data_IF_624839135827
#
_entry.id   IF_624839135827
#
_cell.length_a   1.000
_cell.length_b   1.000
_cell.length_c   1.000
_cell.angle_alpha   90.00
_cell.angle_beta   90.00
_cell.angle_gamma   90.00
#
_symmetry.space_group_name_H-M   'P 1'
#
loop_
_entity.id
_entity.type
_entity.pdbx_description
1 polymer ?
#
# COMPACT_ATOMS: atom_id res chain seq x y z
N UNK A 1 -32.19 59.57 -1.34
CA UNK A 1 -31.74 59.65 -0.28
C UNK A 1 -30.40 58.88 -0.56
N UNK A 2 -29.21 59.64 -1.28
CA UNK A 2 -28.44 58.85 -1.24
C UNK A 2 -27.07 59.24 -0.28
N UNK A 3 -26.45 58.32 0.19
CA UNK A 3 -25.26 58.07 1.25
C UNK A 3 -23.64 58.23 0.89
N UNK A 4 -23.29 59.34 0.32
CA UNK A 4 -21.71 59.54 0.09
C UNK A 4 -21.28 59.46 1.35
N UNK A 5 -20.28 58.42 1.50
CA UNK A 5 -19.27 57.75 2.64
C UNK A 5 -17.96 58.58 1.84
N UNK A 6 -17.36 59.33 2.78
CA UNK A 6 -16.34 59.63 2.22
C UNK A 6 -14.92 59.06 3.45
N UNK A 7 -14.32 58.32 2.60
CA UNK A 7 -13.20 57.59 2.73
C UNK A 7 -12.03 58.62 3.48
N UNK A 8 -11.98 59.05 5.10
CA UNK A 8 -10.71 59.81 5.33
C UNK A 8 -9.23 58.72 5.41
N UNK A 9 -8.24 59.65 4.43
CA UNK A 9 -6.93 59.09 4.32
C UNK A 9 -6.24 58.72 5.60
N UNK A 10 -5.63 57.54 5.76
CA UNK A 10 -4.80 57.13 6.52
C UNK A 10 -3.26 57.62 5.96
N UNK A 11 -2.90 58.77 6.59
CA UNK A 11 -1.12 58.90 6.72
C UNK A 11 -0.48 57.47 7.13
N UNK A 12 0.43 57.57 6.32
CA UNK A 12 1.41 56.53 5.96
C UNK A 12 2.51 56.31 6.98
N UNK A 13 2.42 56.03 8.63
CA UNK A 13 3.75 55.97 9.26
C UNK A 13 4.87 55.21 8.79
N UNK A 14 6.04 55.85 8.81
CA UNK A 14 7.32 55.43 8.47
C UNK A 14 7.27 53.96 9.01
N UNK A 15 8.24 52.86 7.93
CA UNK A 15 8.37 51.74 9.04
C UNK A 15 9.03 52.26 10.66
N UNK A 16 9.11 51.38 11.37
CA UNK A 16 9.94 50.97 12.42
C UNK A 16 11.62 50.71 12.13
N UNK A 17 12.27 51.12 12.85
CA UNK A 17 14.26 51.10 11.96
C UNK A 17 14.68 49.75 12.42
N UNK A 18 13.95 48.59 13.32
CA UNK A 18 14.67 47.23 13.37
C UNK A 18 14.30 46.69 11.87
N UNK A 19 13.81 46.79 10.81
CA UNK A 19 13.75 46.06 9.42
C UNK A 19 15.54 46.24 9.05
N UNK A 20 16.80 46.08 9.54
CA UNK A 20 17.89 45.35 9.27
C UNK A 20 17.81 43.87 8.81
N UNK A 21 17.91 43.82 7.65
CA UNK A 21 18.04 42.12 7.37
C UNK A 21 19.49 42.06 7.88
N UNK A 22 19.74 40.42 8.47
CA UNK A 22 21.03 40.16 9.13
C UNK A 22 21.32 39.74 7.42
N UNK A 23 22.43 40.38 7.14
CA UNK A 23 23.18 39.92 5.78
C UNK A 23 23.70 38.33 5.84
N UNK A 24 22.60 37.60 5.39
CA UNK A 24 23.19 36.14 5.51
C UNK A 24 24.51 35.67 4.60
N UNK A 25 25.36 36.01 5.06
CA UNK A 25 26.40 35.37 4.21
C UNK A 25 26.48 34.22 3.04
N UNK A 26 26.39 34.29 1.95
CA UNK A 26 26.80 33.81 1.05
C UNK A 26 27.00 31.83 1.10
N UNK A 27 25.72 31.78 1.16
CA UNK A 27 25.84 29.82 0.98
C UNK A 27 27.20 29.43 0.11
N UNK A 28 28.53 28.53 1.03
CA UNK A 28 29.14 28.12 0.37
C UNK A 28 28.44 27.45 -0.67
N UNK A 29 28.96 27.31 -1.71
CA UNK A 29 28.60 26.09 -2.80
C UNK A 29 29.07 25.13 -2.41
N UNK A 30 28.36 24.19 -1.33
CA UNK A 30 28.88 22.94 -1.35
C UNK A 30 29.17 22.42 -2.29
N UNK A 31 30.31 21.43 -3.33
CA UNK A 31 30.26 20.78 -4.45
C UNK A 31 29.00 19.14 -4.15
N UNK A 32 27.83 19.78 -5.09
CA UNK A 32 27.08 18.29 -5.04
C UNK A 32 28.25 17.58 -5.55
N UNK A 33 28.29 16.52 -4.84
CA UNK A 33 29.01 14.81 -4.95
C UNK A 33 27.66 14.31 -6.04
N UNK A 34 28.17 14.32 -7.33
CA UNK A 34 26.85 13.52 -8.16
C UNK A 34 26.84 12.60 -7.35
N UNK A 35 25.62 12.96 -7.23
CA UNK A 35 24.70 11.11 -6.26
C UNK A 35 24.87 10.27 -7.31
N UNK A 36 25.74 9.63 -6.99
CA UNK A 36 26.04 7.74 -7.28
C UNK A 36 24.81 7.13 -6.71
N UNK A 37 23.88 6.54 -7.19
CA UNK A 37 22.52 5.41 -6.24
C UNK A 37 23.29 4.75 -6.29
N UNK A 38 23.54 4.37 -4.76
CA UNK A 38 24.09 3.09 -3.65
C UNK A 38 22.98 1.61 -4.87
N UNK A 39 24.08 0.97 -5.50
CA UNK A 39 23.52 -0.12 -5.88
C UNK A 39 23.88 -0.87 -4.19
N UNK A 40 22.83 -1.32 -4.13
CA UNK A 40 22.90 -1.83 -2.61
C UNK A 40 23.21 -3.62 -3.23
N UNK A 41 24.13 -4.00 -3.47
CA UNK A 41 24.63 -4.96 -3.90
C UNK A 41 24.04 -6.06 -2.46
N UNK A 42 22.75 -6.59 -2.74
CA UNK A 42 22.35 -7.97 -2.31
C UNK A 42 23.23 -8.83 -2.45
N UNK A 43 23.67 -9.52 -1.26
CA UNK A 43 24.25 -10.53 -1.62
C UNK A 43 23.74 -11.03 -2.43
N UNK A 44 24.90 -12.14 -3.20
CA UNK A 44 24.35 -12.67 -4.57
C UNK A 44 23.69 -13.66 -3.57
N UNK A 45 22.12 -13.79 -3.89
CA UNK A 45 21.36 -15.31 -3.73
C UNK A 45 21.96 -16.63 -4.26
N UNK A 46 22.63 -17.39 -3.22
CA UNK A 46 23.22 -18.35 -3.48
C UNK A 46 22.56 -18.80 -4.39
N UNK A 47 23.09 -19.11 -6.27
CA UNK A 47 22.42 -19.50 -7.22
C UNK A 47 21.19 -20.18 -6.46
N UNK A 48 20.56 -20.04 -6.67
CA UNK A 48 18.76 -21.13 -6.61
C UNK A 48 19.33 -22.56 -7.39
N UNK A 49 19.62 -22.82 -5.94
CA UNK A 49 19.99 -24.57 -5.85
C UNK A 49 18.77 -25.26 -6.05
N UNK A 50 18.32 -24.82 -7.84
CA UNK A 50 17.23 -25.67 -8.27
C UNK A 50 17.41 -27.48 -7.65
N UNK A 51 16.71 -27.34 -7.27
CA UNK A 51 16.87 -29.21 -6.55
C UNK A 51 17.03 -29.89 -7.61
N UNK A 52 18.02 -30.76 -7.91
CA UNK A 52 18.11 -31.26 -8.47
C UNK A 52 17.28 -32.24 -9.49
N UNK A 53 16.35 -31.79 -10.54
CA UNK A 53 15.65 -32.89 -11.49
C UNK A 53 15.18 -34.05 -10.72
N UNK A 54 14.04 -34.31 -10.16
CA UNK A 54 13.87 -35.29 -9.87
C UNK A 54 13.17 -36.29 -10.59
N UNK A 55 13.80 -37.38 -11.10
CA UNK A 55 12.96 -38.54 -11.92
C UNK A 55 11.64 -39.03 -11.32
N UNK A 56 10.84 -38.47 -11.84
CA UNK A 56 9.45 -38.85 -11.12
C UNK A 56 9.02 -37.79 -10.51
N UNK A 57 8.10 -36.24 -11.03
CA UNK A 57 7.70 -35.05 -10.86
C UNK A 57 6.55 -35.84 -12.04
N UNK A 58 5.47 -36.79 -11.63
CA UNK A 58 4.25 -36.94 -12.13
C UNK A 58 4.03 -35.06 -12.32
N UNK A 59 3.62 -34.98 -13.57
CA UNK A 59 2.82 -33.41 -13.30
C UNK A 59 2.35 -32.88 -12.28
N UNK A 60 2.90 -32.28 -11.81
CA UNK A 60 2.54 -31.32 -11.07
C UNK A 60 1.29 -30.50 -11.45
N UNK A 61 0.03 -31.18 -10.58
CA UNK A 61 -1.04 -30.46 -11.02
C UNK A 61 -1.06 -29.58 -10.78
N UNK A 62 -1.09 -28.88 -11.75
CA UNK A 62 -1.67 -27.23 -11.68
C UNK A 62 -2.49 -26.73 -10.48
N UNK A 63 -1.76 -26.49 -9.45
CA UNK A 63 -2.64 -26.65 -8.08
C UNK A 63 -4.29 -25.84 -8.79
N UNK A 64 -4.81 -27.15 -8.91
CA UNK A 64 -6.19 -26.78 -9.46
C UNK A 64 -6.42 -25.71 -8.15
N UNK A 65 -7.08 -24.20 -8.93
CA UNK A 65 -7.95 -23.55 -8.14
C UNK A 65 -9.23 -24.57 -8.14
N UNK A 66 -9.13 -25.89 -7.41
CA UNK A 66 -9.99 -26.95 -6.89
C UNK A 66 -10.51 -25.78 -5.92
N UNK A 67 -11.46 -24.59 -6.15
CA UNK A 67 -12.60 -24.31 -5.70
C UNK A 67 -13.46 -25.45 -5.29
N UNK A 68 -13.11 -25.92 -4.42
CA UNK A 68 -14.07 -26.56 -3.51
C UNK A 68 -15.52 -25.76 -3.40
N UNK A 69 -16.15 -25.85 -4.38
CA UNK A 69 -17.71 -24.78 -4.40
C UNK A 69 -18.00 -24.50 -3.25
N UNK A 70 -18.12 -25.07 -1.85
CA UNK A 70 -18.73 -24.99 -0.66
C UNK A 70 -17.64 -24.41 0.46
N UNK A 71 -16.42 -23.74 0.15
CA UNK A 71 -15.59 -23.11 1.21
C UNK A 71 -15.79 -21.59 1.12
N UNK A 72 -17.01 -20.99 0.77
CA UNK A 72 -17.07 -19.46 0.93
C UNK A 72 -17.56 -18.84 2.22
N UNK A 73 -16.52 -17.40 2.92
CA UNK A 73 -15.71 -16.78 1.70
C UNK A 73 -14.17 -17.59 1.96
N UNK A 74 -13.60 -17.22 0.88
CA UNK A 74 -11.98 -17.56 0.77
C UNK A 74 -11.25 -16.93 2.11
N UNK A 75 -10.47 -17.45 2.89
CA UNK A 75 -9.77 -16.83 3.54
C UNK A 75 -8.39 -16.59 3.10
N UNK A 76 -8.26 -15.46 3.34
CA UNK A 76 -6.64 -15.01 3.23
C UNK A 76 -5.85 -14.40 4.35
N UNK A 77 -4.95 -15.13 5.10
CA UNK A 77 -4.78 -14.40 6.38
C UNK A 77 -3.09 -13.43 5.87
N UNK A 78 -3.11 -12.51 6.43
CA UNK A 78 -1.86 -11.64 5.85
C UNK A 78 -1.30 -11.26 7.00
N UNK A 79 0.23 -11.16 6.99
CA UNK A 79 1.12 -11.18 7.60
C UNK A 79 2.78 -10.31 7.08
N UNK A 80 3.17 -9.41 8.34
CA UNK A 80 4.49 -8.98 7.84
C UNK A 80 5.93 -10.19 8.24
N UNK A 81 6.52 -10.00 7.69
CA UNK A 81 7.51 -11.69 8.12
C UNK A 81 9.08 -10.62 8.11
N UNK A 82 9.02 -9.48 7.91
CA UNK A 82 10.32 -8.72 8.57
C UNK A 82 9.39 -7.51 9.21
N UNK A 83 10.72 -7.34 10.49
CA UNK A 83 10.31 -5.81 11.62
C UNK A 83 10.08 -4.86 10.77
N UNK A 84 10.82 -4.56 9.70
CA UNK A 84 10.86 -3.32 9.02
C UNK A 84 9.40 -3.02 8.11
N UNK A 85 8.90 -4.12 8.25
CA UNK A 85 7.35 -4.54 7.25
C UNK A 85 7.26 -4.33 5.97
N UNK A 86 8.88 -4.95 5.25
CA UNK A 86 9.27 -4.74 4.01
C UNK A 86 8.61 -5.72 3.25
N UNK A 87 8.28 -6.94 3.95
CA UNK A 87 7.91 -8.37 3.33
C UNK A 87 6.45 -8.85 3.96
N UNK A 88 5.44 -9.34 2.77
CA UNK A 88 4.01 -9.23 3.21
C UNK A 88 4.35 -10.54 2.71
N UNK A 89 3.28 -11.60 3.19
CA UNK A 89 2.98 -13.12 2.98
C UNK A 89 1.15 -12.64 3.40
N UNK A 90 0.92 -13.45 2.40
CA UNK A 90 -0.46 -14.00 2.22
C UNK A 90 -0.72 -15.40 1.83
N UNK A 91 -1.55 -15.83 2.91
CA UNK A 91 -1.38 -17.66 3.08
C UNK A 91 -3.07 -17.92 3.29
N UNK A 92 -2.91 -18.93 2.91
CA UNK A 92 -5.08 -19.45 2.54
C UNK A 92 -5.12 -20.05 3.96
N UNK A 93 -6.23 -19.63 4.43
CA UNK A 93 -6.99 -20.34 5.68
C UNK A 93 -6.37 -19.86 7.09
N UNK A 94 -4.91 -20.00 7.19
CA UNK A 94 -4.72 -19.61 8.31
C UNK A 94 -3.24 -19.00 8.24
N UNK A 95 -2.35 -18.61 9.06
CA UNK A 95 -1.10 -18.05 9.29
C UNK A 95 0.07 -19.03 8.89
N UNK A 96 -0.78 -20.02 9.22
CA UNK A 96 0.94 -21.05 8.90
C UNK A 96 -0.13 -22.12 7.60
N UNK A 97 -0.69 -21.62 6.82
CA UNK A 97 -1.70 -22.26 5.95
C UNK A 97 -0.69 -22.06 4.35
N UNK A 98 -0.94 -22.57 3.17
CA UNK A 98 -0.22 -22.70 1.86
C UNK A 98 -0.10 -20.71 1.98
N UNK A 99 1.04 -20.84 1.15
CA UNK A 99 1.51 -19.47 0.82
C UNK A 99 1.06 -18.90 -0.67
N UNK A 100 0.13 -17.86 -0.75
CA UNK A 100 -0.70 -18.09 -1.67
C UNK A 100 -0.01 -16.83 -2.80
N UNK A 101 0.50 -15.68 -2.14
CA UNK A 101 1.05 -14.69 -2.45
C UNK A 101 2.45 -14.31 -1.44
N UNK A 102 3.15 -13.40 -2.24
CA UNK A 102 4.08 -12.75 -1.39
C UNK A 102 4.46 -11.71 -1.59
N UNK A 103 4.75 -10.40 -0.63
CA UNK A 103 4.48 -9.06 -1.88
C UNK A 103 5.83 -8.36 -1.09
N UNK A 104 6.88 -7.82 -1.84
CA UNK A 104 7.47 -6.74 -1.33
C UNK A 104 7.47 -5.32 -1.36
N UNK A 105 7.56 -4.59 -0.24
CA UNK A 105 7.20 -3.04 0.57
C UNK A 105 8.67 -2.67 0.10
N UNK A 106 8.55 -1.33 -0.62
CA UNK A 106 9.70 -0.65 -0.36
C UNK A 106 8.72 1.16 0.07
N UNK A 107 9.80 1.40 1.20
CA UNK A 107 9.96 2.77 1.55
C UNK A 107 10.36 4.15 0.82
N UNK A 108 11.49 4.05 0.22
CA UNK A 108 11.83 5.18 -0.64
C UNK A 108 11.01 4.90 -2.13
N UNK A 109 10.23 5.73 -2.56
CA UNK A 109 9.10 5.66 -3.58
C UNK A 109 7.91 4.23 -3.47
N UNK A 110 7.25 4.43 -2.53
CA UNK A 110 6.39 3.28 -2.36
C UNK A 110 6.47 2.74 -3.24
N UNK A 111 6.22 1.86 -3.36
CA UNK A 111 5.87 0.50 -4.80
C UNK A 111 5.51 -0.52 -4.15
N UNK A 112 4.97 -1.76 -4.61
CA UNK A 112 4.56 -2.82 -3.67
C UNK A 112 4.85 -3.99 -5.12
N UNK A 113 5.66 -5.03 -4.82
CA UNK A 113 5.54 -5.57 -5.86
C UNK A 113 5.45 -7.43 -4.98
N UNK A 114 4.34 -8.03 -6.23
CA UNK A 114 3.44 -9.00 -5.93
C UNK A 114 4.08 -10.28 -6.44
N UNK A 115 4.21 -11.59 -6.05
CA UNK A 115 5.02 -12.47 -6.26
C UNK A 115 3.50 -13.62 -6.11
N UNK A 116 3.39 -14.55 -6.95
CA UNK A 116 2.31 -15.42 -6.88
C UNK A 116 2.91 -16.55 -6.42
N UNK A 117 2.67 -17.91 -5.74
CA UNK A 117 3.74 -18.69 -5.23
C UNK A 117 3.31 -19.90 -6.56
N UNK A 118 4.45 -20.74 -6.87
CA UNK A 118 4.29 -21.84 -7.63
C UNK A 118 3.94 -21.44 -9.09
N UNK A 119 3.34 -20.01 -9.45
CA UNK A 119 3.76 -19.37 -10.84
C UNK A 119 5.10 -18.11 -11.03
N UNK A 120 5.37 -18.68 -12.21
CA UNK A 120 6.49 -17.61 -12.56
C UNK A 120 6.01 -16.67 -13.06
N UNK A 121 4.60 -16.42 -13.41
CA UNK A 121 3.57 -15.36 -13.84
C UNK A 121 2.74 -14.92 -12.22
N UNK A 122 2.88 -14.04 -12.14
CA UNK A 122 2.49 -12.60 -11.41
C UNK A 122 3.69 -11.75 -11.05
N UNK A 123 4.00 -10.75 -11.68
CA UNK A 123 4.24 -9.43 -11.17
C UNK A 123 3.75 -8.24 -10.61
N UNK A 124 2.82 -8.17 -10.05
CA UNK A 124 1.88 -7.28 -10.21
C UNK A 124 2.63 -6.32 -9.81
N UNK A 125 2.24 -5.03 -10.03
CA UNK A 125 3.20 -3.65 -9.29
C UNK A 125 2.31 -2.77 -8.88
N UNK A 126 2.70 -2.07 -7.66
CA UNK A 126 1.62 -1.21 -7.61
C UNK A 126 2.08 -0.02 -7.00
N UNK A 127 2.32 1.23 -7.57
CA UNK A 127 3.07 2.28 -7.57
C UNK A 127 2.19 3.17 -6.98
N UNK A 128 3.02 4.28 -5.48
CA UNK A 128 1.96 5.14 -5.16
C UNK A 128 2.70 6.79 -5.13
N UNK A 129 1.91 7.34 -5.26
CA UNK A 129 2.18 8.91 -5.58
C UNK A 129 2.48 9.70 -4.32
N UNK A 130 3.95 10.03 -4.18
CA UNK A 130 3.95 10.44 -2.71
C UNK A 130 2.80 12.13 -2.58
N UNK A 131 2.21 12.72 -3.44
CA UNK A 131 1.63 13.56 -3.50
C UNK A 131 0.10 13.89 -4.09
N UNK A 132 -0.79 12.14 -4.58
CA UNK A 132 -1.26 12.01 -5.03
C UNK A 132 -2.20 10.62 -4.08
N UNK A 133 -3.81 10.96 -4.25
CA UNK A 133 -4.47 9.52 -3.85
C UNK A 133 -4.12 8.39 -5.27
N UNK A 134 -3.79 8.72 -6.38
CA UNK A 134 -3.76 7.92 -6.91
C UNK A 134 -3.04 6.56 -6.59
N UNK A 135 -2.75 5.77 -7.27
CA UNK A 135 -2.52 4.39 -7.15
C UNK A 135 -2.49 3.53 -8.44
N UNK A 136 -1.34 3.55 -9.20
CA UNK A 136 -0.88 2.54 -10.43
C UNK A 136 -0.87 1.26 -10.05
N UNK A 137 -2.02 0.50 -10.55
CA UNK A 137 -1.35 -0.95 -10.51
C UNK A 137 -1.59 -1.87 -11.59
N UNK A 138 -0.51 -2.64 -11.63
CA UNK A 138 -0.30 -3.22 -13.41
C UNK A 138 -0.68 -4.91 -12.75
N UNK A 139 -1.24 -5.74 -13.22
CA UNK A 139 -1.25 -7.24 -13.15
C UNK A 139 -0.88 -7.94 -14.50
N UNK A 140 0.18 -8.74 -14.48
CA UNK A 140 0.33 -9.29 -15.90
C UNK A 140 0.89 -8.53 -16.55
N UNK A 141 1.45 -7.65 -16.25
CA UNK A 141 2.00 -6.09 -17.47
C UNK A 141 0.63 -5.79 -18.18
N UNK A 142 -0.57 -5.64 -17.83
CA UNK A 142 -1.87 -5.46 -18.15
C UNK A 142 -1.91 -3.65 -16.77
N UNK A 143 -1.80 -2.54 -17.43
CA UNK A 143 -2.50 -1.70 -16.06
C UNK A 143 -4.04 -1.83 -16.13
N UNK A 144 -4.23 -2.06 -15.31
CA UNK A 144 -5.60 -2.73 -14.50
C UNK A 144 -6.41 -1.42 -14.08
N UNK A 145 -7.57 -0.77 -15.26
CA UNK A 145 -8.54 0.05 -14.17
C UNK A 145 -9.05 -0.93 -13.14
N UNK A 146 -9.41 -0.75 -12.07
CA UNK A 146 -9.94 -1.45 -11.18
C UNK A 146 -11.19 -1.19 -12.05
N UNK A 147 -12.30 -2.35 -12.14
CA UNK A 147 -13.38 -2.56 -12.86
C UNK A 147 -14.56 -1.62 -12.54
N UNK A 148 -14.90 -0.30 -13.23
CA UNK A 148 -14.85 0.74 -12.67
C UNK A 148 -16.57 0.60 -12.04
N UNK A 149 -17.03 -0.31 -11.76
CA UNK A 149 -18.08 -0.98 -10.79
C UNK A 149 -17.67 -1.33 -9.95
N UNK A 150 -16.75 -1.68 -9.57
CA UNK A 150 -16.25 -1.87 -8.39
C UNK A 150 -15.38 -0.75 -7.22
N UNK A 151 -15.45 -0.88 -6.11
CA UNK A 151 -14.82 0.60 -5.13
C UNK A 151 -14.56 -0.18 -3.34
N UNK A 152 -13.48 0.10 -2.95
CA UNK A 152 -12.97 -0.15 -1.48
C UNK A 152 -13.66 1.31 -0.93
N UNK A 153 -14.28 0.45 0.10
CA UNK A 153 -14.59 1.77 1.07
C UNK A 153 -14.56 1.16 2.78
N UNK A 154 -14.30 1.94 3.58
CA UNK A 154 -14.05 1.47 4.82
C UNK A 154 -15.60 1.08 5.44
N UNK A 155 -15.50 -0.08 6.16
CA UNK A 155 -16.22 -0.75 6.99
C UNK A 155 -16.65 0.13 7.87
N UNK A 156 -18.23 -0.02 8.83
CA UNK A 156 -18.61 0.40 9.88
C UNK A 156 -18.05 -0.39 10.72
N UNK A 157 -16.99 0.27 11.92
CA UNK A 157 -16.43 -0.63 12.35
C UNK A 157 -15.76 0.43 13.68
N UNK A 158 -15.12 -0.51 15.11
CA UNK A 158 -14.48 0.19 15.84
C UNK A 158 -12.35 0.26 15.23
N UNK A 159 -12.30 -0.17 13.86
CA UNK A 159 -10.73 -0.22 13.70
C UNK A 159 -11.07 0.56 12.59
N UNK A 160 -10.80 1.58 12.29
CA UNK A 160 -10.68 2.41 11.14
C UNK A 160 -9.83 2.24 9.68
N UNK A 161 -9.26 0.81 9.83
CA UNK A 161 -8.86 0.22 8.71
C UNK A 161 -9.53 -0.94 8.24
N UNK A 162 -10.67 -1.17 8.67
CA UNK A 162 -11.73 -2.44 7.79
C UNK A 162 -12.02 -2.13 6.84
N UNK A 163 -11.85 -2.72 5.68
CA UNK A 163 -12.44 -2.22 4.39
C UNK A 163 -12.94 -2.86 3.46
N UNK A 164 -14.24 -2.47 2.74
CA UNK A 164 -15.16 -3.63 1.96
C UNK A 164 -15.22 -3.12 0.53
N UNK A 165 -14.62 -4.02 0.11
CA UNK A 165 -14.89 -3.89 -1.81
C UNK A 165 -16.22 -4.28 -2.57
N UNK A 166 -16.92 -3.54 -2.44
CA UNK A 166 -18.13 -3.00 -3.48
C UNK A 166 -18.34 -3.13 -4.35
N UNK A 167 -19.59 -3.58 -5.56
CA UNK A 167 -20.38 -2.97 -6.77
C UNK A 167 -20.97 -1.84 -6.28
N UNK A 168 -21.96 -1.59 -8.19
CA UNK A 168 -22.62 -0.35 -7.68
C UNK A 168 -23.75 -1.24 -6.85
N UNK A 169 -24.17 -1.75 -7.11
CA UNK A 169 -25.63 -2.81 -6.17
C UNK A 169 -25.14 -2.73 -4.58
N UNK A 170 -23.58 -2.11 -3.94
CA UNK A 170 -23.10 -2.90 -2.57
C UNK A 170 -23.14 -4.28 -2.55
N UNK A 171 -23.01 -4.88 -3.74
CA UNK A 171 -22.72 -6.57 -2.94
C UNK A 171 -20.92 -6.31 -2.64
N UNK A 172 -20.98 -6.87 -1.67
CA UNK A 172 -19.62 -7.45 -1.36
C UNK A 172 -18.93 -8.21 -1.73
N UNK A 173 -17.66 -7.75 -2.75
CA UNK A 173 -16.82 -9.06 -3.32
C UNK A 173 -15.76 -9.43 -2.55
N UNK A 174 -15.50 -8.32 -1.46
CA UNK A 174 -13.81 -8.52 -0.48
C UNK A 174 -14.20 -7.32 0.84
N UNK A 175 -13.96 -8.34 1.81
CA UNK A 175 -13.46 -7.72 2.69
C UNK A 175 -12.54 -8.13 3.99
N UNK A 176 -11.70 -7.00 3.88
CA UNK A 176 -10.23 -6.92 4.64
C UNK A 176 -10.90 -6.60 6.00
N UNK A 177 -10.58 -7.33 6.91
CA UNK A 177 -10.38 -6.75 8.21
C UNK A 177 -9.23 -6.96 9.01
N UNK A 178 -8.96 -5.94 9.72
CA UNK A 178 -7.36 -6.10 10.49
C UNK A 178 -7.37 -6.38 11.64
N UNK A 179 -6.25 -6.93 11.93
CA UNK A 179 -5.99 -7.66 13.59
C UNK A 179 -6.45 -6.88 15.00
N UNK A 180 -7.45 -7.46 15.30
CA UNK A 180 -7.45 -6.73 16.76
C UNK A 180 -5.78 -6.31 17.73
N UNK A 181 -5.66 -5.12 17.78
CA UNK A 181 -4.21 -5.35 18.22
C UNK A 181 -3.31 -5.49 16.74
N UNK A 182 -3.59 -4.22 16.30
CA UNK A 182 -2.47 -4.22 14.82
C UNK A 182 -0.87 -4.47 15.38
N UNK A 183 -0.34 -5.53 14.96
CA UNK A 183 1.19 -5.59 15.32
C UNK A 183 1.86 -5.98 14.30
N UNK A 184 2.60 -5.54 14.21
CA UNK A 184 3.99 -5.61 13.28
C UNK A 184 4.08 -7.18 12.48
N UNK A 185 3.60 -8.31 13.07
CA UNK A 185 3.47 -9.69 12.57
C UNK A 185 2.22 -9.87 11.79
N UNK A 186 1.14 -9.11 12.74
CA UNK A 186 0.12 -9.95 12.24
C UNK A 186 -0.81 -8.50 11.63
N UNK A 187 -0.94 -8.25 10.37
CA UNK A 187 -1.92 -7.29 9.30
C UNK A 187 -3.06 -7.39 10.08
N UNK A 188 -4.01 -8.66 9.05
CA UNK A 188 -5.25 -8.50 9.44
C UNK A 188 -5.49 -10.03 8.55
N UNK A 189 -7.19 -9.60 7.71
CA UNK A 189 -7.37 -11.20 7.08
C UNK A 189 -8.22 -10.71 5.97
N UNK A 190 -7.88 -11.06 4.73
CA UNK A 190 -8.65 -10.72 3.56
C UNK A 190 -9.82 -11.76 3.05
N UNK A 191 -11.14 -11.48 3.06
CA UNK A 191 -12.19 -12.47 3.02
C UNK A 191 -12.69 -12.03 1.40
N UNK A 192 -12.79 -13.13 0.58
CA UNK A 192 -13.23 -13.06 -1.04
C UNK A 192 -14.53 -14.02 -0.75
N UNK A 193 -15.73 -12.88 -1.18
CA UNK A 193 -17.06 -13.96 -1.36
C UNK A 193 -17.24 -14.46 -2.15
N UNK A 194 -18.29 -15.10 -2.81
CA UNK A 194 -19.07 -16.11 -3.66
C UNK A 194 -19.08 -15.49 -5.24
N UNK A 195 -19.39 -14.09 -5.29
CA UNK A 195 -19.71 -13.41 -6.73
C UNK A 195 -18.43 -13.07 -7.27
N UNK A 196 -17.04 -12.47 -6.19
CA UNK A 196 -16.29 -12.67 -6.51
C UNK A 196 -15.54 -13.51 -7.42
N UNK A 197 -15.35 -15.16 -6.79
CA UNK A 197 -15.04 -16.03 -6.52
C UNK A 197 -15.46 -16.85 -8.24
N UNK A 198 -16.96 -16.52 -8.64
CA UNK A 198 -17.09 -16.79 -9.66
C UNK A 198 -16.58 -16.37 -11.24
N UNK A 199 -16.04 -14.94 -10.55
CA UNK A 199 -15.12 -13.96 -11.40
C UNK A 199 -13.54 -14.55 -12.22
N UNK A 200 -13.72 -16.21 -11.40
CA UNK A 200 -12.29 -16.73 -11.63
C UNK A 200 -11.16 -16.27 -10.72
N UNK A 201 -9.72 -16.76 -10.99
CA UNK A 201 -8.50 -16.28 -10.45
C UNK A 201 -8.26 -14.94 -10.84
N UNK A 202 -8.49 -14.10 -12.08
CA UNK A 202 -7.92 -12.90 -12.45
C UNK A 202 -8.93 -11.73 -11.63
N UNK A 203 -10.33 -12.33 -11.17
CA UNK A 203 -10.87 -11.21 -9.95
C UNK A 203 -10.48 -11.77 -8.65
N UNK A 204 -9.95 -12.68 -8.48
CA UNK A 204 -9.24 -12.86 -7.32
C UNK A 204 -7.65 -12.06 -6.82
N UNK A 205 -7.03 -12.22 -7.90
CA UNK A 205 -6.24 -11.70 -7.95
C UNK A 205 -6.06 -9.93 -8.07
N UNK A 206 -7.00 -9.73 -8.79
CA UNK A 206 -7.28 -8.47 -8.60
C UNK A 206 -7.39 -7.79 -7.04
N UNK A 207 -8.40 -8.27 -6.49
CA UNK A 207 -8.79 -8.24 -5.33
C UNK A 207 -8.26 -7.94 -4.43
N UNK A 208 -7.09 -9.28 -4.24
CA UNK A 208 -5.67 -9.21 -3.06
C UNK A 208 -4.98 -8.00 -3.42
N UNK A 209 -4.76 -7.85 -4.71
CA UNK A 209 -3.50 -6.69 -5.34
C UNK A 209 -4.37 -5.28 -4.67
N UNK A 210 -5.15 -4.61 -5.26
CA UNK A 210 -6.30 -3.50 -4.98
C UNK A 210 -6.24 -3.54 -3.27
N UNK A 211 -6.65 -4.61 -2.88
CA UNK A 211 -7.22 -4.63 -1.08
C UNK A 211 -6.20 -4.46 -0.37
N UNK A 212 -4.80 -5.26 -0.37
CA UNK A 212 -4.00 -5.23 -0.30
C UNK A 212 -2.91 -3.02 -0.15
N UNK A 213 -2.86 -3.01 -1.56
CA UNK A 213 -2.57 -2.08 -1.89
C UNK A 213 -3.01 -0.35 -1.06
N UNK A 214 -4.56 -0.73 -0.79
CA UNK A 214 -5.11 0.53 -0.36
C UNK A 214 -5.08 0.48 1.39
N UNK A 215 -4.79 -1.09 2.08
CA UNK A 215 -4.11 -1.56 3.71
C UNK A 215 -3.19 -0.54 3.51
N UNK A 216 -1.83 -0.42 2.38
CA UNK A 216 -1.01 -0.26 2.72
C UNK A 216 -0.66 1.20 2.73
N UNK A 217 -1.56 1.90 1.54
CA UNK A 217 -1.72 3.36 1.73
C UNK A 217 -2.44 4.21 2.70
N UNK A 218 -3.20 3.22 3.12
CA UNK A 218 -3.65 3.70 4.85
C UNK A 218 -2.97 3.52 5.75
N UNK A 219 -1.55 3.07 5.97
CA UNK A 219 -0.94 2.60 6.91
C UNK A 219 -0.10 4.11 7.04
N UNK A 220 0.61 4.06 5.28
CA UNK A 220 2.02 5.29 5.16
C UNK A 220 0.97 6.67 5.67
N UNK A 221 0.07 6.48 5.56
CA UNK A 221 -1.31 8.27 6.04
C UNK A 221 -1.36 7.91 7.41
N UNK A 222 -1.63 7.05 8.05
CA UNK A 222 -1.94 6.84 9.52
C UNK A 222 -0.31 7.04 10.09
N UNK A 223 0.58 6.36 9.90
CA UNK A 223 2.14 6.81 10.49
C UNK A 223 2.83 8.25 9.86
N UNK A 224 2.47 8.70 8.77
CA UNK A 224 2.68 10.64 8.63
C UNK A 224 2.10 11.01 9.34
N UNK A 225 0.52 10.94 9.61
CA UNK A 225 -0.35 11.68 10.57
C UNK A 225 0.04 11.48 11.75
N UNK A 226 0.52 10.18 12.57
CA UNK A 226 0.76 10.62 13.46
C UNK A 226 2.84 11.21 14.00
N UNK A 227 3.28 10.89 13.05
CA UNK A 227 4.73 11.05 13.33
C UNK A 227 4.52 12.93 12.98
N UNK A 228 3.59 13.95 12.66
CA UNK A 228 3.50 14.73 12.08
C UNK A 228 3.30 15.63 13.74
N UNK A 229 2.08 14.73 14.11
CA UNK A 229 0.97 15.04 15.65
C UNK A 229 2.65 14.93 17.07
N UNK A 230 3.57 14.15 16.52
CA UNK A 230 4.75 13.75 17.65
C UNK A 230 5.41 15.12 17.25
N UNK A 231 5.65 15.34 16.48
CA UNK A 231 6.78 16.42 16.06
C UNK A 231 6.26 18.18 16.31
N UNK A 232 4.81 18.01 16.50
CA UNK A 232 4.09 19.21 16.92
C UNK A 232 4.28 19.42 18.28
N UNK A 233 4.04 18.37 19.33
CA UNK A 233 3.96 18.04 20.77
C UNK A 233 5.61 18.59 21.04
N UNK A 234 6.60 18.27 20.74
CA UNK A 234 7.85 18.28 21.22
C UNK A 234 8.13 19.49 20.79
N UNK A 235 7.90 20.20 19.85
CA UNK A 235 8.06 21.96 19.76
C UNK A 235 6.94 22.52 21.03
N UNK A 236 6.07 22.30 21.08
CA UNK A 236 5.27 22.92 22.01
C UNK A 236 5.73 22.67 23.31
N UNK A 237 6.85 21.45 23.98
CA UNK A 237 7.23 21.45 25.40
C UNK A 237 8.21 21.96 25.39
#
# INVERSE_FOLDING_TARGET
MDTKMSYNGYSANPPPTWAQEPQYGQPHQAYQQPYQPYQEQYPAQPPAQYPPPHPGYSQSSTPAWGLNPKSYPRRLEVSFTSWSGRHMRVTEGTHEGPLVYAADLKTRRPHMLFQATGTACLPATVVFHNFSRTVDITINGEELPMRPTSHWKHSKGWTGMNLECVDENGVVFAKWMAHTGWSVKKSGRLEIYEPAAVGGKEMADELVVTGLANVYLLQIQTNSANAAAGSAAAVSA
#
